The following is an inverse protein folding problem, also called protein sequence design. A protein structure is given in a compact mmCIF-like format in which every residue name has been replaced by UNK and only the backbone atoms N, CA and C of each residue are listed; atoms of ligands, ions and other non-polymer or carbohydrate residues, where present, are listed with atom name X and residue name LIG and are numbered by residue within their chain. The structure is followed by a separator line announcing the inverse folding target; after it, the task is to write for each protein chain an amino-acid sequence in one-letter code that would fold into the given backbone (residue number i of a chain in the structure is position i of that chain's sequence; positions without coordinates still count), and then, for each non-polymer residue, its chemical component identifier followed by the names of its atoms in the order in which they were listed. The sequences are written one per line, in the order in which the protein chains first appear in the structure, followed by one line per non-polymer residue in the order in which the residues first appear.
data_IF_294251568944
#
_entry.id   IF_294251568944
#
_cell.length_a   1.000
_cell.length_b   1.000
_cell.length_c   1.000
_cell.angle_alpha   90.00
_cell.angle_beta   90.00
_cell.angle_gamma   90.00
#
_symmetry.space_group_name_H-M   'P 1'
#
loop_
_entity.id
_entity.type
_entity.pdbx_description
1 polymer ?
#
# COMPACT_ATOMS: atom_id res chain seq x y z
N UNK A 1 19.14 7.52 18.96
CA UNK A 1 17.97 7.51 18.88
C UNK A 1 17.98 7.53 16.99
N UNK A 2 17.81 6.22 17.20
CA UNK A 2 17.70 5.44 15.46
C UNK A 2 16.30 5.99 15.06
N UNK A 3 16.53 7.12 14.08
CA UNK A 3 15.18 7.52 13.31
C UNK A 3 14.95 6.71 12.07
N UNK A 4 14.12 5.47 12.65
CA UNK A 4 13.61 4.63 11.62
C UNK A 4 13.20 5.40 10.21
N UNK A 5 13.69 5.42 9.39
CA UNK A 5 13.30 6.22 7.96
C UNK A 5 11.97 5.99 7.27
N UNK A 6 11.16 6.85 7.14
CA UNK A 6 9.52 6.59 6.56
C UNK A 6 9.92 5.54 5.42
N UNK A 7 9.06 4.66 5.26
CA UNK A 7 8.59 4.32 4.36
C UNK A 7 8.48 4.90 2.87
N UNK A 8 9.48 4.13 1.83
CA UNK A 8 9.15 4.85 0.73
C UNK A 8 8.40 4.42 -0.62
N UNK A 9 7.12 3.62 0.21
CA UNK A 9 5.87 3.63 -1.05
C UNK A 9 4.87 3.78 -0.26
N UNK A 10 5.11 4.08 0.91
CA UNK A 10 3.67 4.47 1.64
C UNK A 10 3.20 5.20 1.97
N UNK A 11 3.03 6.73 1.38
CA UNK A 11 2.55 7.79 2.10
C UNK A 11 1.76 8.00 3.64
N UNK A 12 1.86 8.09 4.57
CA UNK A 12 0.73 8.67 5.79
C UNK A 12 0.57 9.96 5.05
N UNK A 13 -1.10 9.99 5.85
CA UNK A 13 -1.65 11.00 5.50
C UNK A 13 -2.79 11.02 6.05
N UNK A 14 -2.63 12.24 7.22
CA UNK A 14 -3.70 12.04 8.58
C UNK A 14 -4.10 10.62 8.70
N UNK A 15 -5.74 10.29 8.81
CA UNK A 15 -5.62 9.12 9.08
C UNK A 15 -5.75 8.14 8.06
N UNK A 16 -5.29 7.88 6.91
CA UNK A 16 -5.15 7.11 5.76
C UNK A 16 -3.48 7.10 5.42
N UNK A 17 -3.30 6.52 4.95
CA UNK A 17 -2.41 5.73 3.83
C UNK A 17 -2.41 5.75 2.75
N UNK A 18 -1.87 7.01 1.75
CA UNK A 18 -1.52 6.68 0.39
C UNK A 18 -0.75 5.52 -0.09
N UNK A 19 -0.58 5.11 -1.09
CA UNK A 19 -0.40 3.90 -1.79
C UNK A 19 -0.34 3.81 -3.60
N UNK A 20 0.72 3.73 -4.40
CA UNK A 20 0.14 3.72 -5.94
C UNK A 20 1.01 2.43 -6.43
N UNK A 21 0.22 1.96 -6.88
CA UNK A 21 0.36 0.23 -7.67
C UNK A 21 -0.01 0.51 -9.20
N UNK A 22 1.55 0.17 -10.00
CA UNK A 22 2.13 -0.11 -11.04
C UNK A 22 1.33 -1.56 -11.36
N UNK A 23 0.02 -1.23 -12.46
CA UNK A 23 -0.18 -3.11 -13.14
C UNK A 23 1.13 -3.68 -13.65
N UNK A 24 1.36 -4.92 -13.93
CA UNK A 24 2.40 -5.81 -14.63
C UNK A 24 2.17 -5.63 -15.90
N UNK A 25 1.10 -5.67 -16.22
CA UNK A 25 0.92 -5.77 -17.97
C UNK A 25 0.89 -5.03 -18.61
N UNK A 26 -0.01 -3.50 -18.35
CA UNK A 26 -0.51 -2.46 -18.97
C UNK A 26 0.55 -1.30 -18.31
N UNK A 27 1.03 -1.51 -17.07
CA UNK A 27 2.03 -0.23 -16.26
C UNK A 27 1.45 0.98 -15.70
N UNK A 28 -0.27 0.47 -15.88
CA UNK A 28 -1.24 1.41 -15.22
C UNK A 28 -1.26 2.13 -13.75
N UNK A 29 -0.91 3.08 -13.43
CA UNK A 29 -0.82 3.39 -12.13
C UNK A 29 -2.03 3.83 -11.25
N UNK A 30 -2.60 2.82 -10.93
CA UNK A 30 -3.11 3.02 -9.73
C UNK A 30 -3.22 3.53 -8.35
N UNK A 31 -3.85 4.70 -7.85
CA UNK A 31 -3.60 5.74 -6.44
C UNK A 31 -4.79 4.79 -5.41
N UNK A 32 -4.57 4.08 -4.43
CA UNK A 32 -5.09 3.75 -3.42
C UNK A 32 -5.15 4.31 -2.17
N UNK A 33 -6.11 4.87 -1.64
CA UNK A 33 -6.47 5.34 -0.19
C UNK A 33 -6.47 3.90 0.81
N UNK A 34 -5.88 3.87 1.86
CA UNK A 34 -6.20 2.84 2.63
C UNK A 34 -6.93 3.55 4.25
N UNK A 35 -7.92 3.33 4.88
CA UNK A 35 -8.57 4.13 5.76
C UNK A 35 -7.61 3.50 6.76
N UNK A 36 -6.86 4.14 7.88
CA UNK A 36 -6.46 3.55 9.15
C UNK A 36 -7.48 3.05 9.84
N UNK A 37 -8.46 3.16 10.20
CA UNK A 37 -9.64 3.59 11.03
C UNK A 37 -10.37 2.29 10.66
N UNK A 38 -10.99 2.05 9.37
CA UNK A 38 -11.81 1.04 8.96
C UNK A 38 -11.13 0.12 8.01
N UNK A 39 -9.85 -0.08 7.47
CA UNK A 39 -9.63 -1.02 6.77
C UNK A 39 -8.31 -2.01 7.02
N UNK A 40 -7.78 -1.58 8.14
CA UNK A 40 -6.87 -2.00 8.87
C UNK A 40 -7.67 -3.22 9.93
N UNK A 41 -7.44 -4.53 9.27
CA UNK A 41 -8.04 -5.93 10.03
C UNK A 41 -6.74 -6.12 10.90
N UNK A 42 -7.26 -6.01 12.50
CA UNK A 42 -6.49 -6.58 13.51
C UNK A 42 -5.69 -7.92 13.61
N UNK A 43 -4.30 -8.14 14.01
CA UNK A 43 -3.74 -9.39 13.69
C UNK A 43 -2.90 -9.97 15.16
N UNK A 44 -2.82 -11.03 15.58
CA UNK A 44 -2.16 -10.94 16.69
C UNK A 44 -0.81 -10.08 17.35
N UNK A 45 -0.18 -9.80 15.78
CA UNK A 45 0.88 -9.07 15.82
C UNK A 45 1.20 -7.52 15.08
N UNK A 46 -0.05 -6.69 15.09
CA UNK A 46 -0.76 -5.80 14.75
C UNK A 46 -1.46 -5.65 13.73
N UNK A 47 -1.62 -5.07 12.36
CA UNK A 47 -2.48 -4.75 11.53
C UNK A 47 -1.92 -5.76 10.19
N UNK A 48 -3.46 -6.26 9.42
CA UNK A 48 -2.75 -6.35 7.90
C UNK A 48 -4.04 -5.84 7.01
N UNK A 49 -3.77 -5.36 6.16
CA UNK A 49 -4.75 -5.10 4.41
C UNK A 49 -4.45 -5.85 3.33
N UNK A 50 -5.63 -6.15 2.93
CA UNK A 50 -5.48 -6.75 1.40
C UNK A 50 -6.70 -6.13 0.98
N UNK A 51 -5.93 -5.22 -0.45
CA UNK A 51 -6.71 -4.95 -1.54
C UNK A 51 -6.94 -5.27 -3.03
N UNK A 52 -7.40 -5.76 -3.27
CA UNK A 52 -7.61 -6.39 -5.02
C UNK A 52 -7.97 -4.98 -5.73
N UNK A 53 -6.89 -5.26 -6.84
CA UNK A 53 -6.99 -4.13 -7.87
C UNK A 53 -7.38 -4.87 -9.18
N UNK A 54 -8.43 -2.86 -9.51
CA UNK A 54 -8.95 -3.54 -11.10
C UNK A 54 -8.71 -2.37 -11.58
N UNK A 55 -7.79 -2.33 -12.43
CA UNK A 55 -7.00 -0.83 -12.85
C UNK A 55 -8.16 -0.08 -14.27
N UNK A 56 -9.12 1.14 -13.98
CA UNK A 56 -9.83 1.12 -15.18
C UNK A 56 -9.83 1.11 -16.31
N UNK A 57 -8.75 1.60 -17.01
CA UNK A 57 -8.45 1.86 -18.49
C UNK A 57 -8.13 0.30 -18.76
N UNK A 58 -7.14 -0.58 -18.60
CA UNK A 58 -6.59 -1.64 -19.07
C UNK A 58 -7.67 -2.93 -18.10
N UNK A 59 -8.30 -2.90 -17.09
CA UNK A 59 -8.88 -3.99 -16.19
C UNK A 59 -7.70 -4.68 -15.73
N UNK A 60 -6.29 -4.31 -15.60
CA UNK A 60 -5.71 -5.87 -15.27
C UNK A 60 -5.70 -5.68 -13.35
N UNK A 61 -5.06 -6.66 -13.37
CA UNK A 61 -5.47 -6.87 -12.12
C UNK A 61 -4.20 -7.03 -11.42
N UNK A 62 -4.13 -6.25 -9.56
CA UNK A 62 -3.20 -6.56 -9.14
C UNK A 62 -4.15 -6.97 -7.70
N UNK A 63 -2.98 -7.71 -6.99
CA UNK A 63 -3.61 -7.72 -5.35
C UNK A 63 -2.27 -6.98 -4.15
N UNK A 64 -2.60 -6.22 -3.64
CA UNK A 64 -2.01 -5.61 -2.52
C UNK A 64 -2.50 -6.10 -1.49
N UNK A 65 -1.00 -6.36 -0.58
CA UNK A 65 -1.26 -6.54 0.71
C UNK A 65 -0.08 -6.10 1.75
N UNK A 66 -0.19 -5.52 2.99
CA UNK A 66 0.43 -5.08 3.80
C UNK A 66 0.00 -5.34 4.99
N UNK A 67 1.14 -5.15 5.80
CA UNK A 67 1.09 -5.93 7.57
C UNK A 67 1.80 -4.44 8.11
N UNK A 68 1.26 -4.11 9.12
CA UNK A 68 1.96 -3.60 10.20
C UNK A 68 2.16 -3.52 11.80
N UNK A 69 3.10 -3.30 12.63
CA UNK A 69 2.99 -3.52 13.39
C UNK A 69 1.94 -2.85 14.47
N UNK A 70 1.86 -3.08 15.82
CA UNK A 70 1.13 -2.86 16.85
C UNK A 70 0.82 -1.04 17.03
N UNK A 71 1.69 -0.76 16.16
CA UNK A 71 1.80 0.94 16.17
C UNK A 71 1.47 1.52 14.66
N UNK A 72 0.26 1.05 13.97
CA UNK A 72 0.27 0.91 12.60
C UNK A 72 1.60 1.18 11.75
N UNK A 73 2.80 1.04 12.17
CA UNK A 73 4.07 0.94 11.38
C UNK A 73 4.33 -0.10 10.42
N UNK A 74 4.89 0.22 8.53
CA UNK A 74 4.71 -0.71 7.77
C UNK A 74 5.90 -1.60 8.53
N UNK A 75 5.56 -3.51 8.33
CA UNK A 75 6.80 -4.19 8.59
C UNK A 75 6.84 -4.77 6.89
N UNK A 76 5.56 -5.05 6.21
CA UNK A 76 6.11 -5.98 5.27
C UNK A 76 5.23 -5.36 3.90
N UNK A 77 5.12 -5.32 3.05
CA UNK A 77 4.51 -5.17 1.30
C UNK A 77 4.73 -6.19 0.58
N UNK A 78 3.88 -6.83 -0.18
CA UNK A 78 3.42 -7.68 -1.04
C UNK A 78 2.73 -7.13 -2.22
N UNK A 79 3.33 -7.48 -3.55
CA UNK A 79 2.26 -7.32 -4.57
C UNK A 79 2.24 -8.57 -5.57
N UNK A 80 0.98 -9.05 -6.32
CA UNK A 80 0.69 -9.84 -6.67
C UNK A 80 0.39 -9.16 -8.31
N UNK A 81 0.85 -8.93 -9.49
CA UNK A 81 0.48 -8.62 -10.63
C UNK A 81 0.60 -7.29 -11.01
N UNK A 82 1.98 -6.75 -9.98
CA UNK A 82 2.31 -5.21 -10.12
C UNK A 82 3.27 -5.18 -9.20
N UNK A 83 3.63 -3.93 -9.22
CA UNK A 83 4.64 -3.09 -8.00
C UNK A 83 3.87 -1.91 -7.54
N UNK A 84 4.73 -2.09 -6.31
CA UNK A 84 4.54 -0.22 -5.82
C UNK A 84 5.56 0.86 -6.31
N UNK A 85 4.51 1.79 -6.72
CA UNK A 85 5.55 3.15 -7.13
C UNK A 85 5.71 3.55 -5.61
N UNK A 86 7.24 4.25 -5.80
CA UNK A 86 8.37 4.55 -4.80
C UNK A 86 7.69 6.61 -4.93
N UNK A 87 7.50 6.51 -3.52
CA UNK A 87 6.78 8.18 -3.38
C UNK A 87 7.65 9.30 -4.17
N UNK A 88 8.77 9.11 -4.25
CA UNK A 88 9.67 9.86 -5.18
C UNK A 88 9.72 10.23 -6.45
N UNK A 89 8.30 9.08 -6.42
CA UNK A 89 8.04 9.11 -8.38
C UNK A 89 6.71 9.61 -8.76
N UNK A 90 5.91 10.18 -7.53
CA UNK A 90 4.67 10.89 -7.22
C UNK A 90 4.81 12.09 -7.68
N UNK A 91 4.65 12.83 -9.32
CA UNK A 91 4.41 13.86 -9.99
C UNK A 91 2.99 14.06 -9.43
#
# INVERSE_FOLDING_TARGET
MFFRKPDPHVKPEGMAYWVRVRTEKSGEVVPLRISRASELSPTAEGYYVRKVIVAPESLDRAVLEIWFDRRARVLRKAVEGGELVPIKEWS
#
